data_IF_221161556996
#
_entry.id   IF_221161556996
#
_cell.length_a   1.000
_cell.length_b   1.000
_cell.length_c   1.000
_cell.angle_alpha   90.00
_cell.angle_beta   90.00
_cell.angle_gamma   90.00
#
_symmetry.space_group_name_H-M   'P 1'
#
loop_
_entity.id
_entity.type
_entity.pdbx_description
1 polymer ?
#
# COMPACT_ATOMS: atom_id res chain seq x y z
N UNK A 1 15.69 3.16 32.13
CA UNK A 1 15.43 3.56 30.91
C UNK A 1 16.17 5.00 30.68
N UNK A 2 16.92 4.76 29.44
CA UNK A 2 17.45 5.72 29.67
C UNK A 2 17.03 7.47 29.27
N UNK A 3 17.26 8.49 29.94
CA UNK A 3 16.98 9.67 30.45
C UNK A 3 17.15 10.80 29.22
N UNK A 4 17.17 10.03 28.16
CA UNK A 4 17.90 10.78 26.73
C UNK A 4 17.62 10.34 25.55
N UNK A 5 17.90 10.91 24.47
CA UNK A 5 17.32 10.05 22.81
C UNK A 5 18.52 10.95 21.97
N UNK A 6 19.29 9.66 21.48
CA UNK A 6 20.08 10.85 20.40
C UNK A 6 19.56 11.03 18.70
N UNK A 7 19.39 11.89 18.08
CA UNK A 7 18.65 12.11 16.84
C UNK A 7 19.79 12.19 16.00
N UNK A 8 19.17 12.92 14.81
CA UNK A 8 20.13 13.21 13.66
C UNK A 8 21.46 12.61 13.08
N UNK A 9 21.15 11.28 13.34
CA UNK A 9 22.47 10.16 12.72
C UNK A 9 23.63 10.95 14.33
N UNK A 10 22.91 11.04 15.75
CA UNK A 10 24.34 10.85 16.74
C UNK A 10 24.58 12.52 16.86
N UNK A 11 24.03 13.62 15.96
CA UNK A 11 24.13 14.83 16.52
C UNK A 11 23.60 15.45 17.52
N UNK A 12 22.72 15.05 17.99
CA UNK A 12 21.89 15.59 18.79
C UNK A 12 21.09 14.53 20.10
N UNK A 13 21.76 15.45 21.22
CA UNK A 13 20.91 14.31 22.51
C UNK A 13 20.04 15.07 23.30
N UNK A 14 18.84 14.26 23.00
CA UNK A 14 17.42 15.22 23.62
C UNK A 14 17.33 14.56 25.16
N UNK A 15 16.91 15.35 26.04
CA UNK A 15 17.09 14.57 27.56
C UNK A 15 15.23 14.32 27.47
N UNK A 16 15.38 13.53 28.43
CA UNK A 16 13.82 13.62 28.86
C UNK A 16 13.15 14.96 29.32
N UNK A 17 12.07 14.97 29.00
CA UNK A 17 11.27 16.32 28.72
C UNK A 17 11.64 17.52 28.08
N UNK A 18 12.34 17.27 27.00
CA UNK A 18 12.68 18.38 25.98
C UNK A 18 11.45 18.53 25.33
N UNK A 19 10.60 19.84 25.33
CA UNK A 19 9.64 19.67 23.79
C UNK A 19 10.71 19.64 23.16
N UNK A 20 9.94 18.93 21.84
CA UNK A 20 10.22 19.41 20.59
C UNK A 20 9.49 19.68 19.48
N UNK A 21 9.50 20.58 18.26
CA UNK A 21 8.42 20.89 18.03
C UNK A 21 9.12 20.61 15.93
N UNK A 22 7.89 20.29 15.48
CA UNK A 22 8.30 20.01 14.02
C UNK A 22 7.70 21.07 13.51
N UNK A 23 8.54 22.04 12.86
CA UNK A 23 8.29 23.24 11.79
C UNK A 23 8.07 22.67 10.46
N UNK A 24 7.04 22.18 10.70
CA UNK A 24 6.68 21.42 9.17
C UNK A 24 6.46 23.25 8.04
N UNK A 25 6.13 24.09 8.26
CA UNK A 25 6.20 25.17 7.49
C UNK A 25 7.44 25.68 6.91
N UNK A 26 8.34 25.98 8.00
CA UNK A 26 9.88 25.68 7.64
C UNK A 26 10.62 24.80 6.78
N UNK A 27 10.48 23.34 6.66
CA UNK A 27 10.64 22.67 5.43
C UNK A 27 10.29 22.78 4.37
N UNK A 28 9.17 23.44 4.19
CA UNK A 28 8.16 23.14 3.33
C UNK A 28 8.95 24.41 2.41
N UNK A 29 9.87 25.27 3.18
CA UNK A 29 10.09 26.59 2.02
C UNK A 29 11.68 26.53 2.95
N UNK A 30 12.62 25.70 2.98
CA UNK A 30 14.13 25.80 3.01
C UNK A 30 14.72 25.88 1.32
N UNK A 31 15.56 27.32 1.51
CA UNK A 31 15.75 26.94 0.10
C UNK A 31 17.19 26.34 -0.53
N UNK A 32 17.19 25.50 0.67
CA UNK A 32 18.58 24.43 0.54
C UNK A 32 17.89 23.24 -0.36
N UNK A 33 16.48 22.98 -0.41
CA UNK A 33 15.84 21.70 -1.22
C UNK A 33 14.68 22.23 -2.04
N UNK A 34 14.33 23.30 -1.28
CA UNK A 34 12.97 24.27 -2.13
C UNK A 34 13.71 25.51 -3.30
N UNK A 35 14.98 25.40 -3.35
CA UNK A 35 15.08 26.72 -4.27
C UNK A 35 14.92 28.36 -3.53
N UNK A 36 16.11 29.11 -4.61
CA UNK A 36 15.78 30.71 -4.03
C UNK A 36 14.44 31.08 -3.68
N UNK A 37 13.61 30.40 -4.66
CA UNK A 37 12.34 31.20 -4.86
C UNK A 37 11.26 30.18 -3.95
N UNK A 38 11.32 29.94 -2.68
CA UNK A 38 10.86 28.64 -1.87
C UNK A 38 9.84 29.34 -1.10
N UNK A 39 9.75 30.79 -1.11
CA UNK A 39 8.84 31.34 -0.79
C UNK A 39 7.86 31.66 -1.50
N UNK A 40 7.67 31.49 -3.41
CA UNK A 40 6.69 31.91 -4.16
C UNK A 40 5.50 30.78 -4.12
N UNK A 41 4.65 30.51 -4.30
CA UNK A 41 3.54 29.19 -4.90
C UNK A 41 3.84 28.92 -6.55
N UNK A 42 4.61 27.62 -6.79
CA UNK A 42 4.99 27.42 -7.78
C UNK A 42 4.57 25.68 -8.01
N UNK A 43 2.99 25.75 -8.56
CA UNK A 43 2.62 24.16 -8.83
C UNK A 43 3.81 23.29 -9.68
N UNK A 44 4.29 23.82 -10.39
CA UNK A 44 5.54 22.93 -11.54
C UNK A 44 6.32 22.40 -10.83
N UNK A 45 6.59 22.78 -9.38
CA UNK A 45 7.27 21.85 -8.86
C UNK A 45 6.86 20.40 -8.31
N UNK A 46 5.53 20.35 -8.48
CA UNK A 46 5.05 18.94 -8.19
C UNK A 46 4.93 18.10 -9.62
N UNK A 47 5.67 18.63 -10.65
CA UNK A 47 5.61 17.80 -11.87
C UNK A 47 6.47 17.29 -12.59
N UNK A 48 6.82 16.74 -13.66
CA UNK A 48 7.73 16.08 -14.34
C UNK A 48 9.28 15.90 -13.73
N UNK A 49 8.60 14.73 -12.64
CA UNK A 49 9.53 14.01 -11.51
C UNK A 49 10.62 14.97 -10.37
N UNK A 50 10.04 15.90 -10.64
CA UNK A 50 10.90 17.13 -9.99
C UNK A 50 10.80 16.98 -8.27
N UNK A 51 9.36 16.89 -7.72
CA UNK A 51 8.93 16.72 -6.57
C UNK A 51 9.60 15.13 -5.89
N UNK A 52 9.86 14.50 -6.74
CA UNK A 52 10.30 12.67 -6.57
C UNK A 52 11.74 12.88 -6.20
N UNK A 53 12.54 13.43 -7.02
CA UNK A 53 13.62 14.21 -7.12
C UNK A 53 14.08 14.95 -5.35
N UNK A 54 13.16 15.36 -4.86
CA UNK A 54 13.53 16.00 -3.53
C UNK A 54 13.62 14.99 -2.88
N UNK A 55 14.90 15.77 -1.68
CA UNK A 55 15.61 15.23 -0.47
C UNK A 55 13.95 14.31 0.35
N UNK A 56 14.45 13.24 0.80
CA UNK A 56 13.76 12.35 1.55
C UNK A 56 13.23 13.15 2.71
N UNK A 57 11.45 13.19 2.78
CA UNK A 57 11.42 14.03 4.14
C UNK A 57 11.36 15.19 4.32
N UNK A 58 11.77 15.77 2.63
CA UNK A 58 11.43 17.33 2.70
C UNK A 58 10.00 18.06 2.55
N UNK A 59 9.13 16.96 2.20
CA UNK A 59 7.58 17.47 2.30
C UNK A 59 7.10 16.45 3.39
N UNK A 60 6.21 17.41 4.30
CA UNK A 60 6.08 16.40 5.42
C UNK A 60 3.98 16.82 6.51
N UNK A 61 3.29 17.46 5.17
CA UNK A 61 2.01 17.76 5.48
C UNK A 61 1.35 16.93 6.54
N UNK A 62 1.38 15.95 6.28
CA UNK A 62 0.62 14.62 7.58
C UNK A 62 1.89 13.72 7.71
N UNK A 63 2.59 14.59 8.51
CA UNK A 63 4.14 13.75 8.57
C UNK A 63 5.00 12.71 8.39
N UNK A 64 5.67 12.02 9.09
CA UNK A 64 6.19 11.11 8.36
C UNK A 64 6.62 9.71 9.35
N UNK A 65 7.05 8.47 8.94
CA UNK A 65 7.25 7.64 9.86
C UNK A 65 6.21 6.45 10.76
N UNK A 66 6.49 6.05 11.71
CA UNK A 66 5.36 6.07 12.82
C UNK A 66 4.83 6.52 13.26
N UNK A 67 4.72 7.96 12.99
CA UNK A 67 3.86 9.12 13.36
C UNK A 67 3.44 10.03 12.08
N UNK A 68 3.69 9.47 11.07
CA UNK A 68 2.64 9.22 9.89
C UNK A 68 0.83 9.75 9.88
N UNK A 69 0.03 9.90 9.39
CA UNK A 69 -1.20 9.90 9.09
C UNK A 69 -1.67 9.00 8.90
N UNK A 70 -2.32 7.77 9.09
CA UNK A 70 -2.78 6.72 8.68
C UNK A 70 -3.72 7.07 7.75
N UNK A 71 -4.55 8.49 7.88
CA UNK A 71 -5.72 8.57 6.74
C UNK A 71 -4.75 9.02 5.57
N UNK A 72 -3.31 9.91 5.12
CA UNK A 72 -3.04 10.31 4.53
C UNK A 72 -3.44 10.21 2.94
N UNK A 73 -3.16 8.84 2.10
CA UNK A 73 -3.56 8.27 1.00
C UNK A 73 -4.94 8.60 1.07
N UNK A 74 -5.90 8.39 1.49
CA UNK A 74 -7.14 8.64 1.58
C UNK A 74 -7.58 10.25 0.89
N UNK A 75 -6.93 10.98 2.14
CA UNK A 75 -7.27 12.50 2.63
C UNK A 75 -6.47 12.90 1.31
N UNK A 76 -5.58 12.02 0.44
CA UNK A 76 -5.28 13.01 -0.78
C UNK A 76 -5.60 12.56 -2.06
N UNK A 77 -5.99 11.57 -2.25
CA UNK A 77 -7.51 10.50 -3.10
C UNK A 77 -8.41 11.79 -3.39
N UNK A 78 -9.08 11.93 -2.17
CA UNK A 78 -10.49 12.96 -1.71
C UNK A 78 -10.07 14.35 -2.17
N UNK A 79 -9.00 14.35 -1.70
CA UNK A 79 -8.37 16.13 -2.08
C UNK A 79 -8.64 16.42 -3.57
N UNK A 80 -7.82 15.08 -4.24
CA UNK A 80 -7.74 15.53 -5.75
C UNK A 80 -9.11 15.63 -6.22
N UNK A 81 -10.20 14.23 -6.35
CA UNK A 81 -11.30 14.40 -6.79
C UNK A 81 -12.22 15.48 -6.16
N UNK A 82 -11.63 16.43 -4.66
CA UNK A 82 -12.83 17.17 -4.67
C UNK A 82 -12.07 18.18 -4.96
N UNK A 83 -11.02 18.95 -5.33
CA UNK A 83 -10.60 19.39 -6.31
C UNK A 83 -10.89 19.90 -8.18
N UNK A 84 -10.43 18.54 -7.95
CA UNK A 84 -10.98 18.52 -9.69
C UNK A 84 -12.61 18.52 -9.72
N UNK A 85 -13.18 18.14 -9.03
CA UNK A 85 -14.84 17.82 -9.31
C UNK A 85 -14.93 19.41 -8.93
N UNK A 86 -14.37 19.87 -7.84
CA UNK A 86 -14.97 21.60 -7.82
C UNK A 86 -14.46 22.46 -8.94
N UNK A 87 -13.29 22.42 -9.97
CA UNK A 87 -12.96 23.43 -11.12
C UNK A 87 -13.12 23.15 -12.17
N UNK A 88 -14.12 21.81 -12.71
CA UNK A 88 -14.83 21.64 -13.38
C UNK A 88 -16.09 22.12 -13.71
N UNK A 89 -16.62 22.52 -12.33
CA UNK A 89 -18.04 22.78 -12.36
C UNK A 89 -18.02 24.33 -12.27
N UNK A 90 -16.82 25.31 -11.38
CA UNK A 90 -17.06 26.39 -11.06
C UNK A 90 -16.10 27.09 -11.84
N UNK A 91 -16.47 28.53 -11.79
CA UNK A 91 -15.20 29.58 -12.06
C UNK A 91 -15.07 30.24 -11.08
N UNK A 92 -13.95 30.64 -10.20
CA UNK A 92 -13.59 31.18 -9.22
C UNK A 92 -13.20 32.78 -9.10
N UNK A 93 -14.24 33.60 -8.25
CA UNK A 93 -13.93 34.97 -8.33
C UNK A 93 -13.76 35.66 -7.13
N UNK A 94 -12.74 36.22 -6.32
CA UNK A 94 -12.05 36.71 -5.62
C UNK A 94 -13.53 37.59 -4.87
N UNK A 95 -14.09 37.57 -3.97
CA UNK A 95 -15.14 38.41 -2.96
C UNK A 95 -15.18 39.42 -3.25
N UNK A 96 -13.67 39.87 -2.59
CA UNK A 96 -12.69 41.33 -2.35
C UNK A 96 -11.78 41.20 -3.02
N UNK A 97 -11.96 42.08 -4.60
CA UNK A 97 -10.89 42.16 -5.13
C UNK A 97 -9.10 42.78 -4.28
N UNK A 98 -9.65 43.89 -3.23
CA UNK A 98 -8.42 44.46 -2.31
C UNK A 98 -8.10 43.92 -1.70
N UNK A 99 -8.31 42.31 -0.96
CA UNK A 99 -7.78 41.64 -0.03
C UNK A 99 -6.41 41.12 -0.15
N UNK A 100 -6.01 42.06 1.09
CA UNK A 100 -4.69 41.25 1.31
C UNK A 100 -5.02 40.13 2.47
N UNK A 101 -3.67 39.26 2.18
CA UNK A 101 -3.47 37.52 2.97
C UNK A 101 -3.31 38.11 4.23
N UNK A 102 -4.10 37.92 5.04
CA UNK A 102 -3.69 37.84 6.30
C UNK A 102 -3.73 36.32 6.93
N UNK A 103 -3.30 35.62 7.79
CA UNK A 103 -2.94 34.40 7.77
C UNK A 103 -3.71 34.06 9.35
N UNK A 104 -4.40 32.86 9.95
CA UNK A 104 -5.34 32.73 10.85
C UNK A 104 -4.14 31.14 11.17
N UNK A 105 -3.93 30.94 11.88
CA UNK A 105 -3.38 29.80 12.81
C UNK A 105 -4.59 29.50 13.55
N UNK A 106 -5.34 27.90 13.31
CA UNK A 106 -6.02 26.99 14.15
C UNK A 106 -5.16 25.49 14.21
N UNK A 107 -5.99 24.56 13.72
CA UNK A 107 -5.16 23.63 13.65
C UNK A 107 -4.30 23.08 12.81
N UNK A 108 -4.62 24.17 11.69
CA UNK A 108 -3.55 24.39 10.24
C UNK A 108 -3.82 25.76 10.23
N UNK A 109 -2.88 26.33 9.52
CA UNK A 109 -2.92 27.74 9.04
C UNK A 109 -3.70 27.91 7.94
N UNK A 110 -4.39 28.73 7.60
CA UNK A 110 -5.35 29.50 6.93
C UNK A 110 -5.63 30.88 6.16
N UNK A 111 -5.95 31.51 5.27
CA UNK A 111 -6.29 33.25 5.28
C UNK A 111 -7.11 32.90 6.06
N UNK A 112 -7.36 34.24 6.86
CA UNK A 112 -8.05 34.76 7.74
C UNK A 112 -9.34 35.56 6.86
N UNK A 113 -10.20 35.01 7.10
CA UNK A 113 -11.77 36.01 6.25
C UNK A 113 -11.44 36.05 4.30
N UNK A 114 -10.82 35.02 4.12
CA UNK A 114 -10.71 35.31 2.64
C UNK A 114 -11.39 34.13 2.25
N UNK A 115 -12.95 35.00 1.41
CA UNK A 115 -14.15 34.39 0.55
C UNK A 115 -13.87 34.40 -0.77
N UNK A 116 -14.41 33.72 -1.55
CA UNK A 116 -14.40 33.31 -2.63
C UNK A 116 -16.09 33.54 -3.36
N UNK A 117 -16.36 33.59 -4.53
CA UNK A 117 -17.64 33.24 -5.19
C UNK A 117 -17.08 31.95 -6.24
N UNK A 118 -18.18 30.89 -6.34
CA UNK A 118 -18.03 30.35 -7.09
C UNK A 118 -19.08 30.58 -8.06
N UNK A 119 -18.97 30.64 -9.35
CA UNK A 119 -19.73 30.88 -10.83
C UNK A 119 -19.87 29.64 -11.32
N UNK A 120 -20.35 29.05 -11.72
CA UNK A 120 -20.92 28.09 -12.52
C UNK A 120 -20.62 27.88 -13.67
N UNK A 121 -19.98 27.05 -14.11
CA UNK A 121 -19.49 27.28 -15.97
C UNK A 121 -20.45 26.89 -16.56
N UNK A 122 -20.76 27.60 -17.81
CA UNK A 122 -21.43 27.41 -18.15
C UNK A 122 -21.40 25.97 -19.21
N UNK A 123 -20.25 25.47 -19.52
CA UNK A 123 -19.99 24.04 -20.45
C UNK A 123 -19.60 23.18 -19.37
N UNK A 124 -20.14 23.46 -18.20
CA UNK A 124 -19.60 22.13 -17.13
C UNK A 124 -19.96 21.03 -17.48
N UNK A 125 -18.84 19.73 -17.60
CA UNK A 125 -19.19 18.59 -18.18
C UNK A 125 -19.71 18.09 -16.60
N UNK A 126 -20.85 17.32 -16.98
CA UNK A 126 -21.82 16.42 -15.84
C UNK A 126 -20.33 15.12 -15.40
N UNK A 127 -19.52 15.50 -14.51
CA UNK A 127 -18.82 14.17 -13.70
C UNK A 127 -20.12 12.84 -14.29
N UNK A 128 -20.70 12.23 -15.22
CA UNK A 128 -21.22 11.35 -15.56
C UNK A 128 -20.64 10.46 -14.06
N UNK A 129 -21.61 10.61 -13.40
CA UNK A 129 -21.50 9.31 -12.70
C UNK A 129 -21.51 8.25 -13.13
N UNK A 130 -20.45 7.76 -13.84
CA UNK A 130 -20.76 6.49 -13.82
C UNK A 130 -20.59 6.29 -12.33
N UNK A 131 -21.47 5.98 -11.93
CA UNK A 131 -22.05 4.51 -10.91
C UNK A 131 -21.83 3.43 -11.96
N UNK A 132 -20.53 2.98 -12.07
CA UNK A 132 -19.98 1.72 -11.94
C UNK A 132 -21.50 1.21 -10.56
N UNK A 133 -21.96 0.73 -11.38
CA UNK A 133 -23.18 0.28 -9.60
C UNK A 133 -22.40 -1.38 -10.05
N UNK A 134 -20.85 -1.16 -9.43
CA UNK A 134 -20.55 -2.25 -8.86
C UNK A 134 -21.92 -2.18 -7.61
N UNK A 135 -23.00 -2.59 -7.78
CA UNK A 135 -23.53 -3.65 -6.79
C UNK A 135 -22.43 -4.42 -5.27
N UNK A 136 -21.76 -3.53 -5.14
CA UNK A 136 -21.38 -3.97 -3.18
C UNK A 136 -22.37 -4.26 -2.66
N UNK A 137 -23.20 -5.46 -3.03
CA UNK A 137 -23.89 -6.33 -1.87
C UNK A 137 -23.30 -6.30 -0.88
N UNK A 138 -23.86 -5.36 0.72
CA UNK A 138 -23.64 -5.52 1.70
C UNK A 138 -23.54 -7.43 1.70
N UNK A 139 -22.96 -8.46 1.45
CA UNK A 139 -22.62 -9.02 1.93
C UNK A 139 -21.25 -8.74 3.34
N UNK A 140 -22.25 -8.79 4.29
CA UNK A 140 -21.41 -8.73 5.81
C UNK A 140 -20.28 -9.33 5.71
N UNK A 141 -19.39 -8.46 6.34
CA UNK A 141 -18.33 -9.41 7.49
C UNK A 141 -18.62 -10.52 7.43
N UNK A 142 -18.16 -11.53 6.38
CA UNK A 142 -18.29 -13.16 6.74
C UNK A 142 -16.53 -13.56 6.90
N UNK A 143 -16.14 -13.87 7.83
CA UNK A 143 -15.23 -14.96 7.94
C UNK A 143 -15.02 -15.57 6.51
N UNK A 144 -13.85 -15.13 5.94
CA UNK A 144 -13.30 -15.57 4.78
C UNK A 144 -13.45 -16.89 4.61
N UNK A 145 -14.39 -17.92 3.96
CA UNK A 145 -14.64 -19.27 3.43
C UNK A 145 -13.99 -19.09 2.07
N UNK A 146 -12.98 -19.81 1.99
CA UNK A 146 -13.04 -20.41 0.60
C UNK A 146 -13.78 -20.36 -0.32
N UNK A 147 -13.71 -19.98 -1.16
CA UNK A 147 -14.76 -20.03 -2.61
C UNK A 147 -13.98 -21.24 -3.41
N UNK A 148 -14.45 -21.99 -3.55
CA UNK A 148 -14.19 -23.12 -3.95
C UNK A 148 -14.06 -22.59 -5.87
N UNK A 149 -13.49 -22.80 -6.71
CA UNK A 149 -13.92 -22.54 -8.23
C UNK A 149 -14.02 -23.99 -8.86
N UNK A 150 -14.70 -24.08 -9.80
CA UNK A 150 -15.36 -25.25 -10.80
C UNK A 150 -14.12 -26.20 -10.96
N UNK A 151 -15.19 -27.84 -10.69
CA UNK A 151 -13.98 -28.98 -10.77
C UNK A 151 -13.22 -29.25 -11.38
N UNK A 152 -12.36 -28.29 -12.34
CA UNK A 152 -11.22 -28.88 -13.29
C UNK A 152 -9.80 -28.00 -13.14
N UNK A 153 -8.91 -28.50 -13.11
CA UNK A 153 -7.73 -27.97 -12.75
C UNK A 153 -6.53 -28.21 -11.65
N UNK A 154 -5.83 -27.52 -12.01
CA UNK A 154 -4.58 -27.38 -10.78
C UNK A 154 -4.87 -26.93 -9.56
N UNK A 155 -4.91 -27.19 -8.27
CA UNK A 155 -5.44 -26.31 -7.10
C UNK A 155 -4.26 -25.17 -7.09
N UNK A 156 -4.82 -23.89 -7.16
CA UNK A 156 -4.03 -22.49 -6.67
C UNK A 156 -4.47 -21.93 -5.86
N UNK A 157 -3.87 -22.31 -4.66
CA UNK A 157 -4.46 -20.69 -3.25
C UNK A 157 -4.20 -19.24 -2.89
N UNK A 158 -4.73 -18.64 -3.00
CA UNK A 158 -4.38 -17.64 -3.19
C UNK A 158 -4.79 -16.36 -1.50
N UNK A 159 -3.86 -15.98 -1.22
CA UNK A 159 -3.93 -15.89 0.26
C UNK A 159 -3.59 -13.99 0.42
N UNK A 160 -4.22 -13.30 1.42
CA UNK A 160 -3.80 -11.59 0.92
C UNK A 160 -4.35 -11.35 2.47
N UNK A 161 -3.41 -10.19 2.61
CA UNK A 161 -3.40 -9.30 3.87
C UNK A 161 -3.39 -7.65 3.54
N UNK A 162 -4.32 -7.84 3.97
CA UNK A 162 -5.23 -6.37 3.10
C UNK A 162 -5.79 -5.38 4.40
N UNK A 163 -5.89 -4.47 4.39
CA UNK A 163 -6.31 -3.32 5.35
C UNK A 163 -7.35 -2.01 4.23
N UNK A 164 -6.91 -2.06 2.75
CA UNK A 164 -7.17 -0.80 2.48
C UNK A 164 -7.79 -1.25 1.01
N UNK A 165 -7.68 -2.76 0.94
CA UNK A 165 -8.08 -3.25 -0.67
C UNK A 165 -6.58 -3.11 -1.44
N UNK A 166 -5.94 -2.63 -1.44
CA UNK A 166 -4.70 -3.29 -2.72
C UNK A 166 -4.28 -4.58 -2.99
N UNK A 167 -3.94 -5.54 -1.48
CA UNK A 167 -3.47 -6.66 -2.01
C UNK A 167 -4.71 -7.67 -2.19
N UNK A 168 -6.11 -7.35 -1.82
CA UNK A 168 -6.83 -7.96 -2.05
C UNK A 168 -7.45 -7.87 -3.36
N UNK A 169 -6.99 -6.27 -3.77
CA UNK A 169 -7.42 -6.51 -5.34
C UNK A 169 -6.38 -7.60 -6.13
N UNK A 170 -5.15 -7.25 -5.70
CA UNK A 170 -4.22 -8.09 -6.39
C UNK A 170 -4.23 -9.58 -5.98
N UNK A 171 -4.67 -9.98 -5.81
CA UNK A 171 -5.11 -11.60 -5.14
C UNK A 171 -6.25 -11.69 -5.94
N UNK A 172 -7.67 -10.58 -6.14
CA UNK A 172 -8.67 -11.30 -6.98
C UNK A 172 -7.93 -11.48 -8.58
N UNK A 173 -7.36 -10.14 -8.85
CA UNK A 173 -6.54 -10.50 -10.17
C UNK A 173 -5.80 -11.86 -10.64
N UNK A 174 -5.14 -12.52 -9.60
CA UNK A 174 -4.40 -13.86 -9.86
C UNK A 174 -5.60 -14.76 -9.82
N UNK A 175 -6.61 -14.90 -9.28
CA UNK A 175 -7.49 -15.60 -8.70
C UNK A 175 -8.55 -15.75 -9.87
N UNK A 176 -8.55 -14.76 -10.84
CA UNK A 176 -9.54 -14.73 -11.68
C UNK A 176 -8.45 -14.83 -13.12
N UNK A 177 -7.49 -15.11 -13.06
CA UNK A 177 -6.60 -15.35 -14.03
C UNK A 177 -6.05 -16.77 -14.35
N UNK A 178 -6.40 -17.43 -13.11
CA UNK A 178 -6.11 -19.04 -13.00
C UNK A 178 -6.46 -19.51 -14.16
N UNK A 179 -8.03 -19.62 -14.08
CA UNK A 179 -8.89 -20.62 -14.83
C UNK A 179 -8.19 -20.88 -16.39
N UNK A 180 -8.27 -19.14 -17.13
CA UNK A 180 -7.12 -19.19 -18.54
C UNK A 180 -5.44 -19.80 -18.26
N UNK A 181 -5.12 -20.09 -16.89
CA UNK A 181 -3.80 -20.65 -16.78
C UNK A 181 -4.19 -22.26 -16.56
N UNK A 182 -4.97 -22.89 -16.40
CA UNK A 182 -5.55 -24.39 -15.94
C UNK A 182 -5.43 -24.77 -14.60
N UNK A 183 -5.66 -23.48 -14.14
CA UNK A 183 -5.60 -23.89 -12.25
C UNK A 183 -6.73 -23.31 -11.78
N UNK A 184 -7.30 -24.19 -10.43
CA UNK A 184 -8.49 -23.95 -10.21
C UNK A 184 -7.83 -22.76 -8.78
N UNK A 185 -8.13 -21.73 -8.33
CA UNK A 185 -7.99 -21.31 -7.61
C UNK A 185 -8.90 -21.03 -6.42
N UNK A 186 -8.47 -21.17 -5.29
CA UNK A 186 -9.24 -20.30 -4.18
C UNK A 186 -8.83 -19.38 -3.26
N UNK A 187 -9.57 -18.61 -3.23
CA UNK A 187 -8.89 -16.88 -2.72
C UNK A 187 -9.80 -17.06 -1.03
N UNK A 188 -8.52 -16.21 -0.23
CA UNK A 188 -8.70 -16.18 1.15
C UNK A 188 -8.00 -15.38 1.98
N UNK A 189 -8.38 -14.68 3.13
CA UNK A 189 -6.87 -13.67 3.85
C UNK A 189 -6.48 -14.59 4.09
N UNK A 190 -5.36 -14.33 5.19
CA UNK A 190 -4.15 -14.86 5.22
C UNK A 190 -4.24 -15.44 6.18
N UNK A 191 -5.43 -14.97 7.96
CA UNK A 191 -5.70 -15.58 8.79
C UNK A 191 -7.01 -17.04 8.25
N UNK A 192 -7.49 -17.25 7.38
CA UNK A 192 -8.05 -17.99 7.29
C UNK A 192 -7.63 -19.44 6.73
N UNK A 193 -5.91 -19.26 6.59
CA UNK A 193 -5.06 -20.72 6.52
C UNK A 193 -4.15 -20.08 8.09
N UNK A 194 -4.31 -19.44 9.13
CA UNK A 194 -3.75 -19.39 9.97
C UNK A 194 -3.12 -21.03 10.74
N UNK A 195 -3.72 -21.81 10.61
CA UNK A 195 -3.90 -23.56 10.97
C UNK A 195 -3.04 -24.16 10.55
N UNK A 196 -3.67 -23.90 9.00
CA UNK A 196 -2.62 -24.98 7.97
C UNK A 196 -2.74 -24.47 6.55
N UNK A 197 -1.71 -24.27 6.21
CA UNK A 197 -1.49 -23.78 5.03
C UNK A 197 -1.37 -25.27 3.98
N UNK A 198 -2.48 -24.97 2.98
CA UNK A 198 -2.52 -25.88 1.97
C UNK A 198 -1.08 -26.42 1.52
N UNK A 199 -1.49 -28.19 1.06
CA UNK A 199 -0.29 -28.29 0.69
C UNK A 199 0.08 -29.31 -0.73
N UNK A 200 -1.74 -29.43 -1.30
CA UNK A 200 -2.06 -29.97 -2.43
C UNK A 200 -1.74 -29.02 -3.79
N UNK A 201 -1.35 -28.16 -3.50
CA UNK A 201 -1.45 -26.79 -4.69
C UNK A 201 -0.71 -25.34 -4.18
N UNK A 202 0.30 -24.87 -5.36
CA UNK A 202 1.12 -23.70 -5.07
C UNK A 202 0.51 -22.82 -4.14
N UNK A 203 0.51 -22.19 -3.00
CA UNK A 203 -0.15 -20.93 -2.57
C UNK A 203 0.72 -19.52 -2.42
N UNK A 204 0.32 -18.51 -3.30
CA UNK A 204 0.71 -17.11 -3.48
C UNK A 204 0.15 -16.15 -2.30
N UNK A 205 1.28 -16.01 -1.75
CA UNK A 205 0.77 -14.99 -0.79
C UNK A 205 0.79 -13.23 -1.40
N UNK A 206 -0.39 -12.54 -0.94
CA UNK A 206 0.00 -11.29 -0.93
C UNK A 206 -0.26 -9.83 -0.02
N UNK A 207 0.29 -9.44 0.55
CA UNK A 207 0.45 -8.94 1.85
C UNK A 207 1.10 -7.55 1.71
N UNK A 208 0.20 -6.44 2.51
CA UNK A 208 1.23 -5.28 2.48
C UNK A 208 1.38 -5.35 4.33
N UNK A 209 2.54 -4.10 4.97
CA UNK A 209 2.91 -4.25 5.77
C UNK A 209 2.86 -2.64 6.33
N UNK A 210 2.17 -2.79 8.14
CA UNK A 210 1.86 -1.44 8.45
C UNK A 210 2.39 -1.10 9.56
N UNK A 211 3.60 0.08 9.30
CA UNK A 211 4.14 0.17 10.60
C UNK A 211 5.12 -1.17 10.74
N UNK A 212 5.77 -1.89 10.11
CA UNK A 212 5.76 -3.08 10.06
C UNK A 212 5.31 -4.30 10.87
N UNK A 213 3.94 -3.82 11.18
CA UNK A 213 3.15 -4.72 11.49
C UNK A 213 2.10 -5.25 10.37
N UNK A 214 1.64 -6.46 10.51
CA UNK A 214 0.49 -7.18 9.66
C UNK A 214 -0.50 -6.41 9.35
N UNK A 215 -1.51 -6.56 8.14
CA UNK A 215 -2.36 -6.66 8.14
C UNK A 215 -3.60 -6.94 9.30
N UNK A 216 -4.29 -6.49 9.61
CA UNK A 216 -5.80 -6.89 10.41
C UNK A 216 -5.89 -8.10 10.52
N UNK A 217 -5.80 -8.56 8.92
CA UNK A 217 -6.58 -10.14 8.47
C UNK A 217 -5.68 -11.02 8.25
N UNK A 218 -4.45 -10.82 8.95
CA UNK A 218 -3.51 -11.12 8.50
C UNK A 218 -2.10 -11.39 9.86
N UNK A 219 -2.73 -11.03 10.85
CA UNK A 219 -2.25 -10.98 12.32
C UNK A 219 -1.79 -12.40 12.77
N UNK A 220 -3.09 -13.42 13.10
CA UNK A 220 -3.42 -14.37 13.27
C UNK A 220 -2.18 -15.31 12.37
N UNK A 221 -2.19 -15.22 10.90
CA UNK A 221 -1.20 -15.65 10.53
C UNK A 221 -0.05 -15.64 10.64
N UNK A 222 0.94 -14.22 10.75
CA UNK A 222 2.09 -13.73 11.04
C UNK A 222 2.18 -14.93 12.58
N UNK A 223 1.78 -14.48 13.13
CA UNK A 223 1.89 -14.74 14.82
C UNK A 223 2.23 -16.64 14.84
N UNK A 224 1.00 -17.38 14.00
CA UNK A 224 1.24 -18.79 13.94
C UNK A 224 2.34 -19.30 13.64
N UNK A 225 2.88 -18.39 12.05
CA UNK A 225 3.90 -18.92 11.32
C UNK A 225 5.16 -18.49 11.92
N UNK A 226 5.49 -17.72 13.06
CA UNK A 226 6.14 -17.44 13.45
C UNK A 226 6.52 -18.36 15.13
N UNK A 227 5.78 -18.34 15.52
CA UNK A 227 5.32 -18.64 17.11
C UNK A 227 5.73 -20.79 16.95
N UNK A 228 5.79 -20.93 15.81
CA UNK A 228 6.18 -22.39 15.49
C UNK A 228 7.65 -23.09 15.75
N UNK A 229 7.96 -23.94 16.88
CA UNK A 229 9.14 -23.63 17.41
C UNK A 229 9.70 -24.85 15.77
N UNK A 230 8.80 -25.84 15.18
CA UNK A 230 9.73 -26.70 14.08
C UNK A 230 10.03 -26.39 13.09
N UNK A 231 11.38 -26.24 12.52
CA UNK A 231 11.84 -25.66 11.57
C UNK A 231 11.49 -26.65 10.29
N UNK A 232 11.22 -27.42 10.18
CA UNK A 232 10.81 -28.51 8.86
C UNK A 232 9.43 -29.21 8.72
N UNK A 233 8.28 -28.34 9.28
CA UNK A 233 7.25 -28.48 8.94
C UNK A 233 6.17 -28.44 7.70
N UNK A 234 7.06 -27.58 6.75
CA UNK A 234 6.57 -27.07 5.29
C UNK A 234 6.94 -28.04 4.29
N UNK A 235 7.72 -28.52 4.10
CA UNK A 235 7.98 -28.95 2.99
C UNK A 235 7.81 -29.52 1.90
N UNK A 236 6.22 -29.74 2.53
CA UNK A 236 5.42 -30.20 0.76
C UNK A 236 4.47 -28.67 0.80
N UNK A 237 5.07 -27.85 1.30
CA UNK A 237 4.19 -25.95 0.64
C UNK A 237 5.19 -25.60 -0.38
N UNK A 238 4.67 -25.11 -1.39
CA UNK A 238 5.40 -24.30 -2.54
C UNK A 238 4.65 -23.10 -2.84
N UNK A 239 5.39 -22.15 -2.79
CA UNK A 239 4.99 -20.70 -2.68
C UNK A 239 5.41 -19.82 -2.81
N UNK A 240 4.63 -18.26 -3.29
CA UNK A 240 5.54 -16.77 -4.18
C UNK A 240 4.70 -15.75 -3.21
N UNK A 241 5.31 -15.02 -2.62
CA UNK A 241 5.07 -13.68 -1.93
C UNK A 241 5.47 -12.39 -2.86
N UNK A 242 4.09 -11.36 -2.52
CA UNK A 242 4.27 -10.33 -3.28
C UNK A 242 3.70 -8.95 -1.91
N UNK A 243 4.66 -8.11 -1.99
CA UNK A 243 4.38 -7.21 -1.06
C UNK A 243 4.46 -5.97 -1.17
N UNK A 244 3.04 -5.45 -0.53
CA UNK A 244 2.92 -3.96 -1.04
C UNK A 244 3.29 -3.34 0.21
N UNK A 245 4.25 -2.56 0.05
CA UNK A 245 5.10 -1.37 1.50
C UNK A 245 5.03 0.27 0.85
N UNK A 246 5.63 1.03 1.74
CA UNK A 246 5.74 2.46 1.24
C UNK A 246 7.14 2.92 1.96
N UNK A 247 7.72 3.17 1.12
CA UNK A 247 9.29 3.77 1.51
C UNK A 247 9.54 4.65 2.52
N UNK A 248 8.75 5.45 2.67
CA UNK A 248 8.62 6.60 3.77
C UNK A 248 8.78 5.85 5.20
N UNK A 249 8.03 4.54 5.40
CA UNK A 249 8.20 3.52 6.42
C UNK A 249 10.04 3.24 6.18
N UNK A 250 10.89 3.80 6.30
CA UNK A 250 12.06 3.06 5.99
C UNK A 250 12.53 1.80 6.89
N UNK A 251 12.39 1.87 7.84
CA UNK A 251 12.39 0.69 9.10
C UNK A 251 11.84 -0.34 8.78
N UNK A 252 10.63 -0.36 8.08
CA UNK A 252 9.94 -1.41 8.39
C UNK A 252 8.92 -1.82 6.89
N UNK A 253 9.97 -1.16 5.81
CA UNK A 253 9.28 -1.02 4.33
C UNK A 253 9.72 -2.87 4.05
N UNK A 254 8.42 -2.83 3.92
CA UNK A 254 8.39 -4.85 3.47
C UNK A 254 8.45 -5.33 4.56
N UNK A 255 8.85 -5.41 5.64
CA UNK A 255 8.89 -6.06 6.62
C UNK A 255 7.86 -7.10 7.20
N UNK A 256 6.54 -7.05 6.84
CA UNK A 256 5.87 -8.51 6.63
C UNK A 256 5.83 -9.14 5.35
N UNK A 257 5.64 -8.94 4.65
CA UNK A 257 6.11 -9.66 3.60
C UNK A 257 7.21 -10.43 3.80
N UNK A 258 8.58 -9.52 3.75
CA UNK A 258 9.86 -10.18 3.84
C UNK A 258 9.70 -11.64 5.06
N UNK A 259 9.13 -11.30 6.14
CA UNK A 259 8.93 -11.80 7.19
C UNK A 259 8.56 -13.55 7.10
N UNK A 260 7.54 -13.19 6.02
CA UNK A 260 6.34 -14.23 5.98
C UNK A 260 7.39 -15.18 4.90
N UNK A 261 7.98 -14.43 3.80
CA UNK A 261 8.97 -15.21 2.96
C UNK A 261 10.14 -16.07 2.78
N UNK A 262 11.20 -15.43 4.11
CA UNK A 262 12.12 -15.84 4.95
C UNK A 262 11.57 -16.95 6.61
N UNK A 263 10.69 -17.15 6.62
CA UNK A 263 10.12 -17.59 7.31
C UNK A 263 9.68 -19.04 6.91
N UNK A 264 8.87 -18.88 5.91
CA UNK A 264 8.18 -20.29 4.90
C UNK A 264 9.41 -20.53 4.68
N UNK A 265 10.52 -20.20 3.90
CA UNK A 265 11.84 -20.58 3.33
C UNK A 265 12.47 -21.32 4.43
N UNK A 266 12.48 -20.95 5.75
CA UNK A 266 13.45 -21.43 7.18
C UNK A 266 12.93 -22.74 7.50
N UNK A 267 11.15 -22.39 7.35
CA UNK A 267 10.80 -24.17 7.62
C UNK A 267 10.47 -25.01 6.38
N UNK A 268 11.33 -24.86 5.50
CA UNK A 268 11.17 -25.82 4.71
C UNK A 268 10.63 -25.44 3.03
N UNK A 269 9.74 -25.02 3.09
CA UNK A 269 8.94 -24.46 1.92
C UNK A 269 9.36 -24.24 0.95
N UNK A 270 9.32 -24.18 -0.56
CA UNK A 270 9.71 -24.50 -1.84
C UNK A 270 9.13 -23.05 -2.20
N UNK A 271 10.11 -21.85 -2.48
CA UNK A 271 10.10 -20.69 -2.75
C UNK A 271 9.57 -21.12 -4.69
N UNK A 272 9.04 -20.40 -5.29
CA UNK A 272 8.22 -20.53 -6.63
C UNK A 272 9.43 -19.87 -7.01
N UNK A 273 8.75 -18.40 -6.83
CA UNK A 273 9.74 -16.70 -7.35
C UNK A 273 9.98 -16.27 -6.15
N UNK A 274 11.03 -15.71 -6.59
CA UNK A 274 11.93 -14.56 -5.46
C UNK A 274 10.43 -13.47 -5.19
N UNK A 275 10.32 -13.09 -3.76
CA UNK A 275 9.57 -11.81 -3.47
C UNK A 275 9.29 -10.21 -4.13
N UNK A 276 8.28 -10.24 -5.11
CA UNK A 276 7.97 -9.29 -5.32
C UNK A 276 7.56 -8.52 -4.64
N UNK A 277 8.34 -6.77 -4.73
CA UNK A 277 7.45 -5.76 -3.88
C UNK A 277 7.16 -4.62 -4.66
N UNK A 278 6.27 -3.87 -4.15
CA UNK A 278 5.94 -2.50 -4.83
C UNK A 278 6.02 -1.97 -3.72
N UNK A 279 6.19 -0.50 -4.17
CA UNK A 279 6.05 0.84 -3.69
C UNK A 279 4.93 1.72 -3.45
N UNK A 280 3.93 1.76 -2.79
CA UNK A 280 2.63 2.68 -2.57
C UNK A 280 2.83 4.07 -2.59
N UNK A 281 3.68 4.59 -2.16
CA UNK A 281 4.53 6.27 -2.43
C UNK A 281 4.88 6.20 -4.02
N UNK A 282 5.18 5.08 -4.54
CA UNK A 282 5.57 5.76 -5.97
C UNK A 282 4.99 5.11 -7.28
N UNK A 283 5.28 5.85 -8.70
CA UNK A 283 4.28 5.77 -9.58
C UNK A 283 4.38 4.57 -10.45
N UNK A 284 5.33 3.58 -9.98
CA UNK A 284 4.94 2.49 -10.33
C UNK A 284 4.46 1.05 -9.73
N UNK A 285 3.61 1.71 -8.41
CA UNK A 285 2.96 0.65 -7.72
C UNK A 285 1.93 -0.88 -8.22
N UNK A 286 1.29 -0.13 -9.65
CA UNK A 286 0.64 -1.64 -10.46
C UNK A 286 1.21 -2.49 -11.04
N UNK A 287 2.04 -1.66 -12.38
CA UNK A 287 3.27 -2.25 -12.83
C UNK A 287 4.39 -2.88 -11.86
N UNK A 288 4.53 -2.30 -10.90
CA UNK A 288 5.64 -3.58 -10.30
C UNK A 288 4.77 -4.66 -10.24
N UNK A 289 3.50 -4.78 -9.89
CA UNK A 289 2.86 -6.16 -9.77
C UNK A 289 2.60 -6.84 -10.96
N UNK A 290 2.19 -5.90 -12.01
CA UNK A 290 1.86 -7.10 -13.11
C UNK A 290 2.97 -7.27 -13.69
N UNK A 291 4.24 -7.34 -13.79
CA UNK A 291 5.49 -7.51 -13.81
C UNK A 291 5.90 -8.53 -13.05
N UNK A 292 5.87 -8.58 -11.72
CA UNK A 292 5.90 -10.04 -11.20
C UNK A 292 4.87 -11.17 -11.14
N UNK A 293 3.73 -10.96 -12.14
CA UNK A 293 2.49 -11.44 -11.70
C UNK A 293 2.55 -12.33 -13.12
N UNK A 294 3.30 -11.47 -14.24
CA UNK A 294 3.84 -12.54 -15.55
C UNK A 294 4.84 -13.01 -15.07
N UNK A 295 5.59 -13.14 -14.34
CA UNK A 295 7.06 -13.93 -13.92
C UNK A 295 6.16 -15.17 -13.11
N UNK A 296 5.59 -14.75 -12.17
CA UNK A 296 4.32 -15.80 -11.05
C UNK A 296 4.09 -17.05 -11.94
N UNK A 297 2.92 -17.01 -12.66
CA UNK A 297 2.30 -17.61 -14.03
C UNK A 297 3.72 -18.48 -14.79
N UNK A 298 4.81 -18.01 -15.35
CA UNK A 298 5.90 -18.31 -15.89
C UNK A 298 6.28 -19.74 -14.47
N UNK A 299 6.50 -19.05 -13.45
CA UNK A 299 6.86 -20.07 -12.16
C UNK A 299 5.66 -21.22 -12.21
N UNK A 300 4.58 -20.92 -12.02
CA UNK A 300 3.09 -22.00 -11.53
C UNK A 300 3.35 -22.87 -12.76
N UNK A 301 2.98 -22.44 -14.07
CA UNK A 301 3.42 -23.19 -15.00
C UNK A 301 4.14 -24.59 -15.21
N UNK A 302 5.97 -24.14 -14.47
CA UNK A 302 6.80 -24.80 -14.64
C UNK A 302 6.91 -26.03 -13.25
N UNK A 303 5.73 -25.30 -12.58
CA UNK A 303 5.88 -26.19 -10.72
C UNK A 303 4.53 -27.35 -11.53
N UNK A 304 3.72 -26.77 -12.39
CA UNK A 304 2.71 -27.91 -12.61
C UNK A 304 3.25 -28.96 -13.56
N UNK A 305 4.06 -29.02 -14.49
CA UNK A 305 4.46 -29.88 -15.67
C UNK A 305 5.27 -30.61 -14.64
N UNK A 306 5.98 -30.31 -13.40
CA UNK A 306 6.86 -31.38 -12.96
C UNK A 306 6.02 -31.90 -11.94
N UNK A 307 4.83 -31.53 -11.44
CA UNK A 307 4.15 -32.53 -10.74
C UNK A 307 3.25 -33.70 -11.64
N UNK A 308 2.93 -33.59 -12.54
CA UNK A 308 1.88 -34.46 -13.47
C UNK A 308 3.17 -35.23 -14.07
N UNK A 309 4.48 -34.60 -14.28
CA UNK A 309 5.33 -35.78 -14.75
C UNK A 309 5.54 -36.87 -13.80
N UNK A 310 5.39 -37.02 -12.64
CA UNK A 310 5.91 -37.49 -11.29
C UNK A 310 4.80 -38.71 -11.32
N UNK A 311 3.31 -37.99 -11.49
CA UNK A 311 2.29 -38.68 -11.57
C UNK A 311 1.92 -40.17 -12.38
N UNK A 312 2.58 -39.98 -13.72
CA UNK A 312 2.80 -40.65 -14.34
C UNK A 312 3.59 -41.57 -14.59
N UNK A 313 4.91 -41.41 -13.70
CA UNK A 313 6.29 -42.67 -13.55
C UNK A 313 6.29 -43.80 -12.29
N UNK A 314 4.38 -44.07 -11.52
CA UNK A 314 4.70 -45.07 -10.88
C UNK A 314 3.28 -46.44 -11.82
#
# INVERSE_FOLDING_TARGET
MTNYEIIGDGKYLIKAGTVVAVAAGIIGKDPAVWGEDADRFDPDRMLDGKFEALPPKAWIPFGNGARACIGRPFAWQESLIAIASIFQKFDFVASDPAYNLQLKQTLTLKPKNFMIRAVPRKDASSLASTTASTSVSEKALTKGTLRDGDNGGVPLYVFYGSNTGSCEGFAQQVAYGAAAKGFRAAIGTLDSVANHIPTDGPVVIITASFEGEPADNAGHFVQSLTSTADVSDLQDVSYAVFGAGNRDWVHTYQRIPRLIDETLHKKGAKRLLELGEADAGGDVFSESFDDWEEKLWAALSRASRNSISLSHAV
#
